data_IF_226870742546
#
_entry.id   IF_226870742546
#
_cell.length_a   1.000
_cell.length_b   1.000
_cell.length_c   1.000
_cell.angle_alpha   90.00
_cell.angle_beta   90.00
_cell.angle_gamma   90.00
#
_symmetry.space_group_name_H-M   'P 1'
#
loop_
_entity.id
_entity.type
_entity.pdbx_description
1 polymer ?
#
# COMPACT_ATOMS: atom_id res chain seq x y z
N UNK A 1 -9.77 -2.26 -29.53
CA UNK A 1 -9.40 -2.71 -30.56
C UNK A 1 -8.30 -2.19 -30.77
N UNK A 2 -6.93 -1.69 -30.63
CA UNK A 2 -6.47 -1.11 -30.79
C UNK A 2 -4.91 -2.00 -32.18
N UNK A 3 -5.10 -1.45 -33.40
CA UNK A 3 -4.26 -2.49 -34.36
C UNK A 3 -2.74 -1.52 -34.45
N UNK A 4 -1.81 -2.51 -34.24
CA UNK A 4 -0.51 -2.29 -34.11
C UNK A 4 0.30 -2.34 -35.71
N UNK A 5 0.39 -1.32 -36.34
CA UNK A 5 0.77 -0.85 -37.39
C UNK A 5 2.05 -0.95 -37.29
N UNK A 6 2.76 -2.14 -37.40
CA UNK A 6 4.05 -1.92 -37.54
C UNK A 6 5.08 -2.03 -38.78
N UNK A 7 5.57 -0.64 -38.73
CA UNK A 7 6.25 0.03 -39.58
C UNK A 7 7.98 -1.13 -39.79
N UNK A 8 7.44 -1.39 -40.90
CA UNK A 8 8.70 -2.15 -42.06
C UNK A 8 9.55 -1.00 -42.16
N UNK A 9 10.49 -0.93 -41.66
CA UNK A 9 11.88 -0.34 -42.52
C UNK A 9 11.97 -0.91 -43.81
N UNK A 10 12.28 -0.24 -44.66
CA UNK A 10 12.67 -0.84 -45.88
C UNK A 10 14.15 -1.29 -45.89
N UNK A 11 14.53 -2.39 -46.38
CA UNK A 11 15.74 -2.87 -45.99
C UNK A 11 16.58 -2.17 -47.30
N UNK A 12 16.46 -0.88 -48.01
CA UNK A 12 17.18 -0.49 -48.69
C UNK A 12 17.85 0.54 -47.96
N UNK A 13 17.67 1.05 -46.92
CA UNK A 13 18.55 2.24 -46.56
C UNK A 13 19.86 1.82 -45.54
N UNK A 14 19.84 0.79 -45.46
CA UNK A 14 21.14 -0.07 -44.46
C UNK A 14 22.15 -1.02 -45.07
N UNK A 15 22.91 -0.45 -45.85
CA UNK A 15 24.41 -0.53 -46.40
C UNK A 15 25.28 -0.24 -45.48
N UNK A 16 25.12 -1.56 -44.45
CA UNK A 16 26.36 -1.46 -42.94
C UNK A 16 27.16 -2.59 -43.55
N UNK A 17 28.35 -2.66 -44.39
CA UNK A 17 29.05 -3.58 -44.22
C UNK A 17 30.26 -3.47 -43.25
N UNK A 18 29.97 -2.44 -42.43
CA UNK A 18 30.63 -2.22 -41.24
C UNK A 18 29.84 -2.29 -39.99
N UNK A 19 28.57 -2.08 -39.60
CA UNK A 19 28.02 -2.23 -38.11
C UNK A 19 27.97 -3.44 -37.43
N UNK A 20 28.92 -2.88 -36.29
CA UNK A 20 29.09 -4.07 -35.20
C UNK A 20 27.94 -4.84 -34.64
N UNK A 21 27.19 -6.21 -35.16
CA UNK A 21 25.87 -6.53 -34.89
C UNK A 21 24.94 -5.90 -33.27
N UNK A 22 26.42 -6.22 -32.69
CA UNK A 22 26.15 -5.82 -31.00
C UNK A 22 25.26 -4.31 -30.41
N UNK A 23 26.12 -3.28 -31.63
CA UNK A 23 25.58 -1.88 -31.47
C UNK A 23 24.43 -1.81 -31.95
N UNK A 24 23.70 -2.66 -33.08
CA UNK A 24 22.09 -2.48 -33.94
C UNK A 24 21.13 -2.95 -32.85
N UNK A 25 21.78 -4.15 -32.20
CA UNK A 25 21.38 -4.92 -30.95
C UNK A 25 20.37 -3.95 -30.01
N UNK A 26 21.61 -3.17 -29.54
CA UNK A 26 21.83 -2.39 -28.36
C UNK A 26 21.00 -1.30 -28.94
N UNK A 27 21.05 -0.14 -30.04
CA UNK A 27 19.73 0.53 -30.22
C UNK A 27 18.38 -0.22 -30.61
N UNK A 28 18.53 -1.15 -31.12
CA UNK A 28 16.94 -1.72 -31.01
C UNK A 28 15.95 -2.19 -29.70
N UNK A 29 17.25 -2.56 -28.46
CA UNK A 29 16.77 -2.60 -27.42
C UNK A 29 16.44 -1.42 -26.50
N UNK A 30 17.38 -0.03 -26.50
CA UNK A 30 17.18 1.18 -26.60
C UNK A 30 15.78 1.66 -26.90
N UNK A 31 15.21 1.76 -28.29
CA UNK A 31 13.81 2.08 -29.25
C UNK A 31 12.61 1.37 -28.51
N UNK A 32 12.38 0.03 -28.32
CA UNK A 32 11.75 -1.37 -27.74
C UNK A 32 12.05 -0.21 -25.87
N UNK A 33 12.60 -0.50 -25.60
CA UNK A 33 12.25 0.66 -23.83
C UNK A 33 11.95 1.57 -23.85
N UNK A 34 12.28 2.60 -24.65
CA UNK A 34 11.40 4.10 -24.77
C UNK A 34 10.10 3.89 -25.15
N UNK A 35 9.95 2.80 -26.71
CA UNK A 35 8.35 2.97 -27.07
C UNK A 35 7.70 1.88 -25.66
N UNK A 36 7.97 1.08 -25.02
CA UNK A 36 7.29 0.38 -24.02
C UNK A 36 7.41 1.42 -22.59
N UNK A 37 8.04 2.41 -22.47
CA UNK A 37 7.76 3.55 -21.19
C UNK A 37 6.73 4.38 -22.22
N UNK A 38 7.36 5.22 -23.08
CA UNK A 38 5.78 5.92 -23.39
C UNK A 38 4.22 5.08 -23.76
N UNK A 39 4.25 3.61 -23.55
CA UNK A 39 3.07 2.74 -23.47
C UNK A 39 2.43 2.72 -22.10
N UNK A 40 3.38 2.79 -21.02
CA UNK A 40 3.15 2.20 -20.05
C UNK A 40 2.98 3.72 -19.19
N UNK A 41 3.59 4.79 -19.66
CA UNK A 41 3.10 6.21 -19.23
C UNK A 41 1.49 6.91 -19.58
N UNK A 42 1.12 6.56 -21.04
CA UNK A 42 -0.88 6.02 -21.68
C UNK A 42 -1.44 5.71 -20.69
N UNK A 43 -0.68 4.47 -20.13
CA UNK A 43 -1.69 3.83 -19.40
C UNK A 43 -1.97 4.12 -18.31
N UNK A 44 -0.97 4.69 -17.63
CA UNK A 44 -1.04 5.63 -15.90
C UNK A 44 -1.35 6.34 -16.00
N UNK A 45 -2.03 7.74 -17.00
CA UNK A 45 -2.83 8.84 -16.99
C UNK A 45 -4.15 8.04 -17.32
N UNK A 46 -4.33 7.29 -18.44
CA UNK A 46 -5.70 6.69 -18.32
C UNK A 46 -6.24 6.25 -16.81
N UNK A 47 -5.17 5.52 -16.12
CA UNK A 47 -6.03 4.69 -14.88
C UNK A 47 -6.15 6.42 -13.98
N UNK A 48 -5.24 7.51 -13.80
CA UNK A 48 -5.16 8.57 -12.86
C UNK A 48 -6.37 9.30 -13.10
N UNK A 49 -7.05 9.36 -14.49
CA UNK A 49 -8.50 9.83 -14.81
C UNK A 49 -9.19 9.55 -14.50
N UNK A 50 -9.16 7.83 -14.49
CA UNK A 50 -9.99 6.71 -14.18
C UNK A 50 -10.46 7.22 -12.26
N UNK A 51 -9.60 7.52 -11.89
CA UNK A 51 -9.63 7.23 -10.38
C UNK A 51 -9.83 8.67 -10.18
N UNK A 52 -9.70 10.05 -10.67
CA UNK A 52 -9.89 11.26 -10.29
C UNK A 52 -11.97 11.47 -10.55
N UNK A 53 -12.41 11.02 -12.06
CA UNK A 53 -13.83 10.71 -11.98
C UNK A 53 -14.42 10.42 -11.22
N UNK A 54 -13.83 9.08 -10.63
CA UNK A 54 -14.51 8.14 -9.97
C UNK A 54 -14.49 9.44 -8.18
N UNK A 55 -13.15 9.65 -7.67
CA UNK A 55 -13.34 10.50 -6.13
C UNK A 55 -13.99 11.77 -6.14
N UNK A 56 -13.90 12.08 -7.28
CA UNK A 56 -15.29 13.35 -7.85
C UNK A 56 -16.65 13.13 -7.16
N UNK A 57 -17.37 11.98 -8.35
CA UNK A 57 -18.42 11.26 -8.45
C UNK A 57 -18.65 10.66 -7.14
N UNK A 58 -17.88 9.83 -6.04
CA UNK A 58 -18.26 9.75 -4.76
C UNK A 58 -18.19 10.69 -4.21
N UNK A 59 -17.27 12.01 -3.94
CA UNK A 59 -18.02 12.98 -3.45
C UNK A 59 -18.87 13.91 -3.15
N UNK A 60 -19.84 13.68 -4.64
CA UNK A 60 -20.59 14.13 -4.71
C UNK A 60 -22.00 13.46 -4.82
N UNK A 61 -21.64 11.96 -4.26
CA UNK A 61 -22.24 10.80 -4.00
C UNK A 61 -23.06 11.34 -2.15
N UNK A 62 -21.70 11.67 -1.32
CA UNK A 62 -21.91 11.85 -0.41
C UNK A 62 -22.48 13.19 0.36
N UNK A 63 -23.08 14.08 -0.49
CA UNK A 63 -23.44 15.60 -0.82
C UNK A 63 -22.75 16.29 0.22
N UNK A 64 -21.40 16.23 -0.09
CA UNK A 64 -20.06 16.89 0.60
C UNK A 64 -20.40 18.25 -0.48
N UNK A 65 -20.16 19.56 0.27
CA UNK A 65 -19.92 20.29 -0.48
C UNK A 65 -18.21 20.64 -1.14
N UNK A 66 -18.15 19.61 -1.70
CA UNK A 66 -16.20 19.74 -2.07
C UNK A 66 -16.13 20.86 -3.04
N UNK A 67 -15.23 22.16 -2.78
CA UNK A 67 -15.10 22.69 -3.79
C UNK A 67 -13.43 22.93 -4.04
N UNK A 68 -12.97 22.55 -5.06
CA UNK A 68 -11.31 22.37 -5.36
C UNK A 68 -10.80 24.00 -4.90
N UNK A 69 -11.63 24.90 -5.71
CA UNK A 69 -11.14 26.39 -5.66
C UNK A 69 -11.18 27.30 -4.39
N UNK A 70 -11.77 26.46 -3.13
CA UNK A 70 -12.02 26.69 -1.96
C UNK A 70 -11.72 25.71 -0.67
N UNK A 71 -10.62 25.14 -0.31
CA UNK A 71 -10.24 24.11 0.31
C UNK A 71 -10.44 24.76 2.09
N UNK A 72 -11.54 25.01 2.83
CA UNK A 72 -11.74 25.39 3.90
C UNK A 72 -11.55 24.12 4.93
N UNK A 73 -11.74 22.97 4.72
CA UNK A 73 -11.73 22.14 5.67
C UNK A 73 -10.42 21.03 5.65
N UNK A 74 -9.77 20.05 6.66
CA UNK A 74 -9.39 19.52 6.79
C UNK A 74 -9.43 18.08 6.04
N UNK A 75 -10.52 17.45 5.87
CA UNK A 75 -11.27 16.92 4.94
C UNK A 75 -11.24 17.34 3.54
N UNK A 76 -11.22 18.58 3.02
CA UNK A 76 -10.86 18.71 1.80
C UNK A 76 -10.08 18.90 1.22
N UNK A 77 -8.68 19.28 1.87
CA UNK A 77 -7.52 18.86 1.61
C UNK A 77 -6.90 17.74 1.36
N UNK A 78 -7.60 16.63 2.60
CA UNK A 78 -7.27 15.40 2.24
C UNK A 78 -8.09 14.80 0.81
N UNK A 79 -9.16 15.37 0.93
CA UNK A 79 -9.77 14.68 -0.53
C UNK A 79 -9.06 15.32 -1.94
N UNK A 80 -8.74 16.64 -2.03
CA UNK A 80 -7.62 17.15 -3.09
C UNK A 80 -6.36 16.31 -2.78
N UNK A 81 -5.86 15.74 -1.82
CA UNK A 81 -4.48 15.02 -1.67
C UNK A 81 -4.56 13.52 -2.57
N UNK A 82 -6.02 12.88 -2.10
CA UNK A 82 -6.32 11.61 -2.78
C UNK A 82 -6.55 11.82 -3.97
N UNK A 83 -7.32 12.83 -4.79
CA UNK A 83 -7.08 13.30 -6.16
C UNK A 83 -6.24 13.41 -6.70
N UNK A 84 -5.29 14.29 -6.53
CA UNK A 84 -4.46 15.52 -7.05
C UNK A 84 -3.02 14.74 -6.89
N UNK A 85 -2.75 14.23 -5.55
CA UNK A 85 -0.94 13.56 -5.45
C UNK A 85 -0.86 12.18 -6.09
N UNK A 86 -0.16 12.18 -7.31
CA UNK A 86 -0.02 10.84 -7.78
C UNK A 86 1.43 10.31 -8.08
N UNK A 87 1.97 10.55 -6.88
CA UNK A 87 3.09 10.10 -6.01
C UNK A 87 3.36 8.67 -6.25
N UNK A 88 4.38 8.34 -7.02
CA UNK A 88 4.45 6.57 -7.43
C UNK A 88 4.60 6.09 -5.82
N UNK A 89 5.68 7.27 -4.97
CA UNK A 89 6.16 6.47 -3.92
C UNK A 89 4.54 5.94 -3.04
N UNK A 90 4.24 6.88 -3.04
CA UNK A 90 2.82 6.47 -2.49
C UNK A 90 2.47 4.70 -2.74
N UNK A 91 2.39 4.32 -3.89
CA UNK A 91 2.11 2.98 -4.25
C UNK A 91 3.07 2.09 -3.62
N UNK A 92 4.67 2.64 -3.64
CA UNK A 92 5.61 1.29 -2.94
C UNK A 92 5.64 1.67 -1.66
N UNK A 93 5.04 2.60 -0.66
CA UNK A 93 5.02 2.86 0.54
C UNK A 93 3.54 1.54 1.40
N UNK A 94 2.50 2.06 -0.04
CA UNK A 94 1.44 0.92 0.32
C UNK A 94 1.28 -0.88 0.35
N UNK A 95 2.62 -0.51 -0.55
CA UNK A 95 2.66 -2.10 -1.45
C UNK A 95 3.67 -2.40 0.19
N UNK A 96 3.07 -4.03 0.96
CA UNK A 96 3.24 -4.04 2.69
C UNK A 96 4.65 -4.86 2.67
N UNK A 97 4.89 -5.77 1.37
CA UNK A 97 6.09 -6.00 0.60
C UNK A 97 7.28 -4.77 0.35
N UNK A 98 7.21 -4.03 -0.38
CA UNK A 98 7.96 -2.80 -0.68
C UNK A 98 8.41 -2.67 0.48
N UNK A 99 7.54 -1.87 1.43
CA UNK A 99 7.34 -0.81 2.58
C UNK A 99 8.52 -1.58 3.46
N UNK A 100 8.49 -3.10 3.67
CA UNK A 100 9.68 -3.46 4.69
C UNK A 100 11.41 -3.06 3.82
N UNK A 101 11.28 -3.37 2.85
CA UNK A 101 12.83 -2.55 2.22
C UNK A 101 12.86 -1.18 2.18
N UNK A 102 11.80 -0.46 1.79
CA UNK A 102 12.11 0.79 1.59
C UNK A 102 12.50 1.10 3.11
N UNK A 103 11.14 0.79 4.49
CA UNK A 103 11.85 1.11 5.50
C UNK A 103 13.36 0.81 6.38
N UNK A 104 13.70 -0.34 5.87
CA UNK A 104 15.04 -0.95 5.99
C UNK A 104 16.24 0.19 5.77
N UNK A 105 15.91 0.41 3.99
CA UNK A 105 16.72 1.47 3.49
C UNK A 105 16.95 2.69 4.22
N UNK A 106 15.58 3.31 4.58
CA UNK A 106 15.73 4.72 5.18
C UNK A 106 16.35 4.53 6.78
N UNK A 107 16.06 3.54 7.37
CA UNK A 107 16.48 3.66 9.16
C UNK A 107 17.60 2.73 9.10
N UNK A 108 18.11 2.55 8.62
CA UNK A 108 19.39 1.44 8.06
C UNK A 108 19.12 0.24 9.54
N UNK A 109 17.88 -0.04 9.52
CA UNK A 109 17.14 -1.40 10.32
C UNK A 109 16.14 -1.72 9.81
N UNK A 110 16.31 -3.73 9.98
CA UNK A 110 14.49 -4.22 9.93
C UNK A 110 13.83 -4.10 11.42
N UNK A 111 12.96 -3.43 10.99
CA UNK A 111 11.54 -2.86 12.10
C UNK A 111 10.55 -3.42 11.57
N UNK A 112 10.68 -4.25 11.02
CA UNK A 112 9.26 -4.30 10.38
C UNK A 112 9.12 -6.71 10.47
N UNK A 113 7.98 -6.61 10.48
CA UNK A 113 7.93 -8.39 11.10
C UNK A 113 8.88 -9.30 9.98
N UNK A 114 9.29 -10.56 10.64
CA UNK A 114 9.88 -11.01 9.23
C UNK A 114 8.45 -11.77 8.80
N UNK A 115 9.16 -11.44 7.44
CA UNK A 115 8.18 -11.73 5.36
C UNK A 115 9.17 -13.22 5.92
N UNK A 116 8.74 -14.55 6.20
CA UNK A 116 8.53 -15.78 5.68
C UNK A 116 8.52 -16.63 4.34
N UNK A 117 7.47 -16.72 3.73
CA UNK A 117 7.26 -16.71 2.14
C UNK A 117 6.42 -15.79 1.52
N UNK A 118 6.97 -15.97 0.22
CA UNK A 118 5.88 -14.71 -0.75
C UNK A 118 5.13 -15.26 -2.14
N UNK A 119 4.61 -15.61 -2.09
CA UNK A 119 3.62 -16.39 -3.54
C UNK A 119 3.08 -15.10 -4.18
N UNK A 120 2.79 -15.74 -5.98
CA UNK A 120 2.86 -15.15 -6.95
C UNK A 120 1.19 -15.37 -6.72
N UNK A 121 0.81 -16.85 -6.77
CA UNK A 121 -0.61 -16.89 -6.68
C UNK A 121 -0.87 -17.76 -5.38
N UNK A 122 -2.16 -18.22 -5.23
CA UNK A 122 -2.87 -18.82 -3.96
C UNK A 122 -2.65 -20.43 -3.96
N UNK A 123 -1.97 -20.70 -5.76
CA UNK A 123 -2.09 -22.17 -5.49
C UNK A 123 -0.60 -22.48 -4.89
N UNK A 124 0.02 -21.80 -4.92
CA UNK A 124 1.94 -21.63 -4.69
C UNK A 124 2.11 -22.58 -3.12
N UNK A 125 0.87 -22.11 -2.56
CA UNK A 125 0.76 -21.88 -1.07
C UNK A 125 0.73 -23.53 -0.78
N UNK A 126 2.01 -24.35 -0.06
CA UNK A 126 2.09 -25.15 0.56
C UNK A 126 2.08 -25.37 2.00
N UNK A 127 1.37 -25.67 2.78
CA UNK A 127 1.17 -25.35 4.46
C UNK A 127 2.30 -25.80 5.14
N UNK A 128 2.82 -27.34 4.47
CA UNK A 128 3.42 -27.95 5.45
C UNK A 128 4.74 -27.16 5.35
N UNK A 129 4.90 -26.13 4.78
CA UNK A 129 6.47 -25.44 4.61
C UNK A 129 6.10 -24.40 5.97
N UNK A 130 4.83 -24.11 6.40
CA UNK A 130 4.85 -22.97 6.88
C UNK A 130 5.16 -23.65 8.78
N UNK A 131 5.14 -22.54 9.39
CA UNK A 131 5.43 -22.81 10.90
C UNK A 131 3.55 -22.76 11.11
N UNK A 132 3.76 -23.71 12.73
CA UNK A 132 2.79 -23.45 13.32
C UNK A 132 1.84 -22.54 13.67
N UNK A 133 2.43 -21.31 13.62
CA UNK A 133 1.79 -20.09 13.70
C UNK A 133 2.50 -18.85 12.57
N UNK A 134 1.41 -17.91 12.00
CA UNK A 134 1.74 -17.35 10.83
C UNK A 134 0.53 -16.29 10.60
N UNK A 135 1.10 -15.58 9.91
CA UNK A 135 -0.15 -14.36 9.08
C UNK A 135 0.02 -14.46 8.11
N UNK A 136 -1.05 -15.02 6.87
CA UNK A 136 -0.79 -14.77 5.77
C UNK A 136 -1.97 -13.55 5.16
N UNK A 137 -1.48 -13.25 3.97
CA UNK A 137 -1.86 -11.83 3.55
C UNK A 137 -1.61 -11.39 2.38
N UNK A 138 -2.56 -10.63 1.82
CA UNK A 138 -1.93 -10.02 0.60
C UNK A 138 -1.68 -7.94 0.72
N UNK A 139 -0.13 -8.13 -0.39
CA UNK A 139 0.78 -6.87 0.25
C UNK A 139 -0.27 -5.49 -0.09
N UNK A 140 -1.41 -5.90 -1.29
CA UNK A 140 -2.03 -4.52 -1.26
C UNK A 140 -3.43 -4.62 -0.50
N UNK A 141 -4.36 -3.42 -0.48
CA UNK A 141 -5.32 -3.45 0.32
C UNK A 141 -5.27 -3.62 1.57
N UNK A 142 -6.78 -3.57 2.62
CA UNK A 142 -6.51 -3.37 4.29
C UNK A 142 -7.62 -4.51 4.61
N UNK A 143 -7.11 -5.38 5.23
CA UNK A 143 -8.19 -6.42 5.93
C UNK A 143 -8.31 -7.83 5.40
N UNK A 144 -7.19 -7.57 4.44
CA UNK A 144 -7.14 -9.40 3.59
C UNK A 144 -5.68 -9.88 4.15
N UNK A 145 -5.64 -10.33 5.19
CA UNK A 145 -5.18 -11.11 6.18
C UNK A 145 -6.08 -12.27 6.72
N UNK A 146 -5.51 -13.41 7.32
CA UNK A 146 -5.56 -14.33 7.68
C UNK A 146 -4.77 -14.70 8.82
N UNK A 147 -5.20 -14.72 10.65
CA UNK A 147 -4.11 -15.07 12.00
C UNK A 147 -3.97 -16.67 11.56
N UNK A 148 -3.23 -16.86 11.92
CA UNK A 148 -3.23 -18.58 11.93
C UNK A 148 -2.51 -18.87 13.16
N UNK A 149 -3.32 -19.42 14.22
CA UNK A 149 -2.55 -19.36 15.58
C UNK A 149 -2.18 -21.03 15.91
N UNK A 150 -2.92 -21.54 15.18
CA UNK A 150 -2.60 -23.50 15.06
C UNK A 150 -3.18 -23.43 13.64
N UNK A 151 -2.18 -24.20 12.86
CA UNK A 151 -2.10 -24.43 11.36
C UNK A 151 -2.48 -26.04 11.27
N UNK A 152 -2.88 -26.76 11.95
CA UNK A 152 -3.75 -27.82 12.18
C UNK A 152 -5.34 -27.95 11.68
N UNK A 153 -5.55 -26.36 12.73
CA UNK A 153 -6.69 -26.08 12.89
C UNK A 153 -7.67 -25.15 11.34
N UNK A 154 -6.49 -24.41 10.25
CA UNK A 154 -6.70 -23.79 9.32
C UNK A 154 -7.13 -24.17 8.11
N UNK A 155 -8.10 -23.78 7.91
CA UNK A 155 -8.64 -24.13 6.74
C UNK A 155 -8.39 -23.68 5.66
N UNK A 156 -7.46 -24.46 4.94
CA UNK A 156 -6.19 -23.81 3.40
C UNK A 156 -6.96 -23.85 2.49
N UNK A 157 -8.12 -24.51 2.02
CA UNK A 157 -8.98 -24.41 1.32
C UNK A 157 -10.31 -23.42 1.12
N UNK A 158 -9.94 -22.93 1.85
CA UNK A 158 -11.17 -21.89 2.22
C UNK A 158 -10.43 -20.22 2.06
N UNK A 159 -9.02 -20.22 2.70
CA UNK A 159 -8.58 -19.35 2.56
C UNK A 159 -8.00 -19.46 0.83
N UNK A 160 -7.60 -20.27 0.20
CA UNK A 160 -6.76 -20.07 -1.13
C UNK A 160 -8.42 -19.56 -1.68
N UNK A 161 -9.67 -19.67 -1.62
CA UNK A 161 -10.80 -18.93 -2.37
C UNK A 161 -10.66 -17.47 -2.19
N UNK A 162 -10.39 -16.95 -0.97
CA UNK A 162 -10.36 -15.64 -0.21
C UNK A 162 -9.26 -14.97 -1.03
N UNK A 163 -8.12 -15.45 -0.90
CA UNK A 163 -6.83 -14.92 -1.31
C UNK A 163 -7.32 -14.95 -3.02
N UNK A 164 -7.59 -15.88 -3.81
CA UNK A 164 -7.69 -15.89 -5.17
C UNK A 164 -8.53 -14.44 -5.44
N UNK A 165 -9.63 -14.55 -4.52
CA UNK A 165 -10.64 -13.43 -4.54
C UNK A 165 -10.02 -11.80 -4.56
N UNK A 166 -9.43 -12.04 -3.60
CA UNK A 166 -8.57 -10.92 -2.98
C UNK A 166 -7.65 -10.58 -4.16
N UNK A 167 -6.48 -11.34 -4.36
CA UNK A 167 -5.50 -10.99 -5.93
C UNK A 167 -6.00 -10.72 -7.09
N UNK A 168 -7.60 -10.80 -7.23
CA UNK A 168 -8.03 -10.42 -8.90
C UNK A 168 -8.78 -9.04 -8.35
N UNK A 169 -8.85 -8.70 -7.03
CA UNK A 169 -9.76 -7.17 -7.04
C UNK A 169 -8.86 -6.24 -6.85
N UNK A 170 -9.37 -5.59 -7.69
CA UNK A 170 -8.20 -3.99 -7.49
C UNK A 170 -8.55 -2.98 -6.30
N UNK A 171 -8.31 -2.90 -5.47
CA UNK A 171 -8.62 -2.62 -3.74
C UNK A 171 -8.58 -0.70 -3.69
N UNK A 172 -7.78 -0.43 -4.95
CA UNK A 172 -8.05 1.17 -5.09
C UNK A 172 -8.97 1.97 -6.09
N UNK A 173 -9.37 1.10 -6.96
CA UNK A 173 -10.66 1.11 -7.51
C UNK A 173 -12.01 1.09 -6.69
N UNK A 174 -12.00 0.26 -6.01
CA UNK A 174 -13.02 -0.24 -4.75
C UNK A 174 -12.80 1.33 -3.80
N UNK A 175 -11.77 1.66 -3.78
CA UNK A 175 -11.82 2.66 -2.49
C UNK A 175 -11.73 4.38 -2.99
N UNK A 176 -11.00 4.54 -4.21
CA UNK A 176 -11.18 5.34 -4.99
C UNK A 176 -9.60 6.34 -4.67
N UNK A 177 -8.48 5.09 -4.40
CA UNK A 177 -7.00 5.16 -3.80
C UNK A 177 -6.41 4.73 -4.72
N UNK A 178 -6.29 5.53 -5.80
CA UNK A 178 -5.15 5.21 -6.51
C UNK A 178 -3.71 4.51 -6.29
N UNK A 179 -3.27 4.40 -5.60
CA UNK A 179 -1.98 4.02 -5.69
C UNK A 179 -1.95 2.80 -5.23
N UNK A 180 -3.14 1.92 -4.58
CA UNK A 180 -3.23 0.70 -4.25
C UNK A 180 -3.34 -0.37 -5.78
N UNK A 181 -3.75 0.39 -7.00
CA UNK A 181 -4.36 -0.09 -8.09
C UNK A 181 -2.52 -0.33 -8.96
N UNK A 182 -1.48 0.24 -8.44
CA UNK A 182 -0.08 -0.02 -9.60
C UNK A 182 0.48 -0.74 -8.60
N UNK A 183 -0.06 -1.56 -7.40
CA UNK A 183 0.81 -2.82 -6.77
C UNK A 183 1.07 -3.79 -7.40
N UNK A 184 2.10 -4.63 -7.67
CA UNK A 184 2.30 -5.62 -7.97
C UNK A 184 1.55 -6.81 -7.09
N UNK A 185 0.25 -7.34 -7.05
CA UNK A 185 -0.43 -7.82 -5.97
C UNK A 185 0.48 -9.54 -5.83
N UNK A 186 0.92 -9.27 -4.84
CA UNK A 186 1.59 -10.89 -4.31
C UNK A 186 0.58 -11.38 -2.83
N UNK A 187 1.09 -12.68 -2.38
CA UNK A 187 0.48 -12.94 -1.16
C UNK A 187 1.65 -13.17 -0.18
N UNK A 188 1.66 -13.29 0.69
CA UNK A 188 3.06 -13.22 1.21
C UNK A 188 2.54 -13.36 2.80
N UNK A 189 3.54 -14.20 3.63
CA UNK A 189 3.69 -14.80 5.00
C UNK A 189 4.03 -14.14 5.95
N UNK A 190 3.87 -13.76 6.72
CA UNK A 190 4.16 -12.72 7.98
C UNK A 190 4.64 -13.82 9.99
N UNK A 191 5.78 -13.50 10.18
CA UNK A 191 6.24 -14.21 11.39
C UNK A 191 4.75 -13.57 12.10
N UNK A 192 3.58 -14.60 13.25
CA UNK A 192 2.61 -14.38 13.94
C UNK A 192 3.78 -13.70 15.35
N UNK A 193 3.25 -12.40 15.46
CA UNK A 193 3.86 -11.42 16.96
C UNK A 193 3.23 -11.56 18.11
N UNK A 194 1.76 -12.33 18.15
CA UNK A 194 1.04 -12.50 19.24
C UNK A 194 -0.47 -11.76 19.15
N UNK A 195 -1.38 -11.91 20.18
CA UNK A 195 -2.71 -11.96 20.00
C UNK A 195 -3.15 -10.26 20.35
N UNK A 196 -2.29 -9.90 21.48
CA UNK A 196 -2.54 -8.85 22.48
C UNK A 196 -1.50 -7.83 22.21
N UNK A 197 -1.99 -7.29 20.68
CA UNK A 197 -0.87 -6.11 20.18
C UNK A 197 -2.27 -4.65 20.24
N UNK A 198 -1.24 -4.02 21.09
CA UNK A 198 -1.29 -2.80 21.20
C UNK A 198 -0.78 -1.79 19.72
N UNK A 199 -1.51 -1.29 18.65
CA UNK A 199 -1.68 -0.81 17.77
C UNK A 199 -1.85 0.80 17.78
N UNK A 200 -0.17 1.06 17.71
CA UNK A 200 -0.35 2.96 17.78
C UNK A 200 0.20 3.41 16.32
N UNK A 201 -0.58 4.54 15.91
CA UNK A 201 -0.83 5.32 14.82
C UNK A 201 -0.24 6.47 14.92
N UNK A 202 0.71 7.03 14.34
CA UNK A 202 1.40 8.25 14.78
C UNK A 202 0.95 9.26 13.45
N UNK A 203 0.42 10.54 13.77
CA UNK A 203 -0.31 11.24 12.90
C UNK A 203 0.77 12.17 12.17
N UNK A 204 1.33 12.36 10.85
CA UNK A 204 2.14 12.97 10.82
C UNK A 204 1.90 14.18 9.97
N UNK A 205 2.24 15.33 10.19
CA UNK A 205 2.05 16.60 9.06
C UNK A 205 3.67 17.23 8.58
N UNK A 206 3.59 17.05 7.31
CA UNK A 206 4.87 18.18 6.57
C UNK A 206 5.75 16.97 7.66
N UNK A 207 5.62 15.62 7.83
CA UNK A 207 6.60 14.87 8.32
C UNK A 207 7.16 14.85 9.59
N UNK A 208 6.24 15.94 10.13
CA UNK A 208 6.46 15.87 11.65
C UNK A 208 5.40 15.36 12.27
N UNK A 209 5.57 14.47 13.28
CA UNK A 209 4.47 13.56 14.29
C UNK A 209 3.88 14.72 14.99
N UNK A 210 2.51 14.65 15.28
CA UNK A 210 1.89 15.25 16.15
C UNK A 210 1.23 14.87 17.46
N UNK A 211 0.62 13.60 16.91
CA UNK A 211 -0.24 12.99 16.91
C UNK A 211 -0.35 11.93 17.08
N UNK A 212 -0.61 10.77 18.40
CA UNK A 212 -0.61 9.23 18.49
C UNK A 212 -1.62 9.06 18.94
N UNK A 213 -2.54 8.47 18.37
CA UNK A 213 -3.55 7.17 18.98
C UNK A 213 -3.33 5.61 19.30
N UNK A 214 -4.11 5.27 20.05
CA UNK A 214 -3.82 3.75 20.65
C UNK A 214 -5.06 3.33 20.04
N UNK A 215 -5.15 2.66 18.81
CA UNK A 215 -6.45 1.36 18.98
C UNK A 215 -6.59 0.26 20.18
N UNK A 216 -7.70 0.19 20.61
CA UNK A 216 -7.88 -0.65 21.42
C UNK A 216 -8.95 -1.74 21.40
N UNK A 217 -9.17 -3.00 21.21
CA UNK A 217 -10.09 -3.83 21.18
C UNK A 217 -10.32 -4.28 22.19
N UNK A 218 -11.67 -4.41 22.74
CA UNK A 218 -12.40 -5.05 24.11
C UNK A 218 -13.57 -5.84 23.82
N UNK A 219 -13.63 -7.27 23.94
CA UNK A 219 -15.09 -7.98 23.31
C UNK A 219 -14.91 -6.96 21.83
N UNK A 220 -16.41 -6.74 21.55
CA UNK A 220 -16.86 -6.29 20.19
C UNK A 220 -16.60 -4.64 19.95
N UNK A 221 -16.22 -4.21 21.43
CA UNK A 221 -15.96 -2.47 21.53
C UNK A 221 -14.48 -2.08 20.93
N UNK A 222 -14.58 -1.21 20.41
CA UNK A 222 -13.12 -0.31 19.65
C UNK A 222 -13.12 0.87 20.58
N UNK A 223 -12.14 0.94 20.79
CA UNK A 223 -11.59 2.41 21.62
C UNK A 223 -10.21 3.21 20.64
N UNK A 224 -10.48 4.26 20.81
CA UNK A 224 -9.16 5.22 20.47
C UNK A 224 -8.95 6.10 21.44
N UNK A 225 -7.33 6.28 22.08
CA UNK A 225 -7.19 7.22 22.98
C UNK A 225 -5.77 8.31 22.54
N UNK A 226 -6.34 9.33 21.82
CA UNK A 226 -5.21 10.43 21.36
C UNK A 226 -4.76 10.75 22.36
N UNK A 227 -3.31 10.98 22.40
CA UNK A 227 -2.28 11.83 22.65
C UNK A 227 -1.04 12.66 21.88
N UNK A 228 -0.63 13.76 22.67
CA UNK A 228 0.17 14.65 22.03
C UNK A 228 1.52 13.94 22.25
N UNK A 229 2.50 14.64 21.65
CA UNK A 229 3.81 13.87 21.25
C UNK A 229 4.77 13.89 23.31
N UNK A 230 4.14 14.69 24.20
CA UNK A 230 4.36 14.82 25.08
C UNK A 230 4.05 13.54 26.20
N UNK A 231 2.87 12.67 25.79
CA UNK A 231 2.04 11.64 26.08
C UNK A 231 0.66 11.89 26.59
N UNK A 232 0.22 13.67 26.55
CA UNK A 232 -0.68 13.66 27.44
C UNK A 232 -2.04 13.50 26.77
N UNK A 233 -2.72 13.24 27.79
CA UNK A 233 -4.85 12.39 26.74
C UNK A 233 -4.80 13.95 25.91
N UNK A 234 -5.61 13.43 25.04
CA UNK A 234 -6.21 14.84 24.20
C UNK A 234 -7.68 14.07 23.58
N UNK A 235 -8.52 14.91 24.57
CA UNK A 235 -10.18 14.43 24.85
C UNK A 235 -10.70 14.46 23.11
N UNK A 236 -9.87 13.91 22.12
CA UNK A 236 -10.45 14.19 20.89
C UNK A 236 -11.22 12.38 20.17
N UNK A 237 -12.75 12.64 19.96
CA UNK A 237 -13.39 11.54 19.00
C UNK A 237 -12.95 11.61 17.42
N UNK A 238 -12.63 10.32 17.05
CA UNK A 238 -12.59 9.91 15.88
C UNK A 238 -13.29 8.61 15.46
N UNK A 239 -14.19 8.42 15.00
CA UNK A 239 -15.17 6.91 14.70
C UNK A 239 -14.98 5.87 15.75
N UNK A 240 -14.29 6.43 17.20
CA UNK A 240 -14.48 5.64 18.02
C UNK A 240 -14.71 6.02 19.31
N UNK A 241 -15.32 6.38 20.37
CA UNK A 241 -14.98 6.87 21.44
C UNK A 241 -13.55 6.55 22.05
N UNK A 242 -13.05 7.13 23.30
CA UNK A 242 -12.10 6.77 23.99
C UNK A 242 -12.66 5.70 25.32
N UNK A 243 -11.57 5.60 25.58
CA UNK A 243 -11.16 4.59 26.55
C UNK A 243 -11.95 4.42 27.99
N UNK A 244 -12.35 4.09 28.25
CA UNK A 244 -12.81 5.38 29.81
C UNK A 244 -11.41 5.16 31.01
N UNK A 245 -10.52 3.95 30.48
CA UNK A 245 -8.86 4.24 31.33
C UNK A 245 -8.44 4.81 30.07
N UNK A 246 -8.35 6.31 30.29
CA UNK A 246 -7.41 7.81 29.70
C UNK A 246 -6.67 7.28 29.79
N UNK A 247 -5.70 6.84 30.75
CA UNK A 247 -4.18 6.63 30.88
C UNK A 247 -3.83 5.44 30.33
N UNK A 248 -3.12 5.33 29.46
CA UNK A 248 -2.65 4.20 28.99
C UNK A 248 -0.75 4.50 29.62
N UNK A 249 0.07 3.68 29.84
CA UNK A 249 1.19 4.32 29.87
C UNK A 249 1.57 4.45 28.69
N UNK A 250 2.96 4.75 28.66
CA UNK A 250 3.30 5.72 27.54
C UNK A 250 4.20 4.28 27.28
N UNK A 251 4.67 4.13 26.47
CA UNK A 251 5.10 2.60 25.43
C UNK A 251 6.98 3.13 25.91
N UNK A 252 7.64 2.10 26.50
CA UNK A 252 8.85 1.87 26.39
C UNK A 252 9.92 2.68 25.45
N UNK A 253 9.23 2.32 23.79
CA UNK A 253 9.90 2.53 22.19
C UNK A 253 9.65 3.98 22.19
N UNK A 254 8.78 4.65 22.92
CA UNK A 254 8.15 5.38 22.48
C UNK A 254 9.38 6.80 22.06
N UNK A 255 10.46 6.95 22.40
CA UNK A 255 11.34 7.89 22.11
C UNK A 255 11.83 7.50 20.91
N UNK A 256 12.35 6.08 20.98
CA UNK A 256 12.72 5.69 19.86
C UNK A 256 12.26 5.54 18.37
N UNK A 257 10.59 5.58 18.46
CA UNK A 257 9.91 5.37 17.45
C UNK A 257 9.62 6.94 17.29
N UNK A 258 9.14 8.01 18.46
CA UNK A 258 9.56 9.24 17.76
C UNK A 258 11.10 9.80 16.94
N UNK A 259 12.02 9.18 17.65
CA UNK A 259 13.51 9.86 16.79
C UNK A 259 13.35 8.93 15.34
N UNK A 260 12.58 8.16 15.11
CA UNK A 260 12.70 7.17 13.51
C UNK A 260 12.00 8.02 12.56
N UNK A 261 11.10 8.97 12.88
CA UNK A 261 9.55 9.31 12.20
C UNK A 261 10.54 10.74 11.97
N UNK A 262 11.41 11.32 12.22
CA UNK A 262 11.98 12.47 12.01
C UNK A 262 13.16 12.19 11.00
N UNK A 263 13.61 11.18 10.13
CA UNK A 263 14.35 11.19 9.07
C UNK A 263 13.53 10.93 7.57
#
# INVERSE_FOLDING_TARGET
MLKLKLIFFNKSLINTKNVNHKILLSIFTLIFIIICNYYLSQIYEIKINNYYKRRIKFLHSLKENYNESNLITFQDKLNWLLIHDTNKLKGSCSDKILLHYYSKQKIGKDICNKILKIYHSEKEIDINELPNQFVLKTNHGSGYNFIVENKTEFNLTRAKRHLKKWMNRDYGKRRSEFHYSFINRKIFVEEYIGKSLKNYKFLCYNGKPKYVYLSLKEGEEKYRNFYDMNWNFINFHCLSKPHPKYHYPKPKLFELIFHLLYF
#
